data_IF_108727020054
#
_entry.id   IF_108727020054
#
_cell.length_a   1.000
_cell.length_b   1.000
_cell.length_c   1.000
_cell.angle_alpha   90.00
_cell.angle_beta   90.00
_cell.angle_gamma   90.00
#
_symmetry.space_group_name_H-M   'P 1'
#
loop_
_entity.id
_entity.type
_entity.pdbx_description
1 polymer ?
#
# COMPACT_ATOMS: atom_id res chain seq x y z
N UNK A 1 -20.97 -25.57 -11.17
CA UNK A 1 -20.79 -24.31 -9.98
C UNK A 1 -19.50 -23.86 -10.48
N UNK A 2 -19.84 -22.77 -10.69
CA UNK A 2 -19.06 -21.35 -11.04
C UNK A 2 -18.14 -21.54 -9.61
N UNK A 3 -16.55 -21.39 -9.56
CA UNK A 3 -15.78 -20.85 -8.69
C UNK A 3 -15.59 -19.65 -8.91
N UNK A 4 -16.39 -18.69 -7.69
CA UNK A 4 -16.00 -17.37 -7.25
C UNK A 4 -14.71 -17.49 -6.85
N UNK A 5 -13.90 -16.49 -7.81
CA UNK A 5 -12.55 -16.57 -7.33
C UNK A 5 -12.77 -15.69 -6.12
N UNK A 6 -12.15 -16.08 -5.08
CA UNK A 6 -11.44 -15.04 -3.91
C UNK A 6 -10.33 -14.13 -4.53
N UNK A 7 -11.02 -12.72 -4.28
CA UNK A 7 -10.23 -11.49 -4.70
C UNK A 7 -9.14 -10.75 -3.47
N UNK A 8 -7.99 -11.71 -3.65
CA UNK A 8 -7.58 -11.38 -2.45
C UNK A 8 -6.59 -10.00 -2.42
N UNK A 9 -6.53 -9.37 -1.25
CA UNK A 9 -5.88 -8.08 -1.55
C UNK A 9 -4.68 -8.25 -0.24
N UNK A 10 -3.63 -8.17 -0.68
CA UNK A 10 -2.57 -7.88 0.71
C UNK A 10 -2.40 -6.03 0.72
N UNK A 11 -2.47 -5.90 2.55
CA UNK A 11 -2.15 -5.04 3.18
C UNK A 11 -1.01 -4.62 3.49
N UNK A 12 -0.01 -3.49 2.62
CA UNK A 12 1.45 -3.43 3.59
C UNK A 12 1.11 -1.94 4.41
N UNK A 13 0.46 -1.97 5.22
CA UNK A 13 0.77 -0.72 6.48
C UNK A 13 1.71 0.56 6.13
N UNK A 14 2.88 -0.30 6.39
CA UNK A 14 4.38 0.24 6.29
C UNK A 14 4.51 1.25 7.75
N UNK A 15 5.01 2.49 6.93
CA UNK A 15 5.70 3.48 8.32
C UNK A 15 4.90 4.26 8.41
N UNK A 16 5.42 5.40 9.59
CA UNK A 16 4.57 6.58 9.82
C UNK A 16 2.91 6.46 9.96
N UNK A 17 2.30 7.20 9.46
CA UNK A 17 0.83 7.27 9.20
C UNK A 17 0.32 6.38 8.32
N UNK A 18 1.21 5.59 7.59
CA UNK A 18 0.61 4.27 6.72
C UNK A 18 -0.45 3.14 7.25
N UNK A 19 0.24 2.92 8.71
CA UNK A 19 -0.88 2.34 9.59
C UNK A 19 -2.25 2.20 10.04
N UNK A 20 -2.39 4.05 10.25
CA UNK A 20 -3.75 4.55 10.56
C UNK A 20 -4.26 4.94 9.17
N UNK A 21 -3.90 5.17 7.88
CA UNK A 21 -4.49 5.05 6.80
C UNK A 21 -5.09 3.80 6.59
N UNK A 22 -4.46 2.47 6.74
CA UNK A 22 -4.86 1.67 5.68
C UNK A 22 -5.64 0.78 6.58
N UNK A 23 -5.46 0.93 8.39
CA UNK A 23 -6.72 1.06 9.10
C UNK A 23 -8.40 1.42 8.72
N UNK A 24 -8.38 2.56 8.02
CA UNK A 24 -9.68 3.00 7.35
C UNK A 24 -9.99 2.48 6.35
N UNK A 25 -9.03 2.13 5.57
CA UNK A 25 -8.99 1.18 4.26
C UNK A 25 -9.92 -0.17 4.66
N UNK A 26 -9.50 -0.94 5.79
CA UNK A 26 -9.90 -2.08 6.26
C UNK A 26 -11.40 -1.63 6.57
N UNK A 27 -12.00 -0.54 7.69
CA UNK A 27 -12.87 -0.27 7.30
C UNK A 27 -13.96 -0.65 6.04
N UNK A 28 -13.10 0.38 5.18
CA UNK A 28 -14.24 0.39 3.74
C UNK A 28 -14.47 -1.21 3.48
N UNK A 29 -13.59 -1.63 3.15
CA UNK A 29 -13.46 -3.36 2.96
C UNK A 29 -14.13 -3.95 3.09
N UNK A 30 -14.44 -3.93 4.79
CA UNK A 30 -15.36 -4.39 5.51
C UNK A 30 -17.11 -4.15 5.44
N UNK A 31 -16.82 -2.63 5.00
CA UNK A 31 -18.48 -2.69 4.99
C UNK A 31 -18.89 -2.71 3.39
N UNK A 32 -17.97 -2.72 2.24
CA UNK A 32 -18.22 -3.31 1.12
C UNK A 32 -18.60 -4.95 1.13
N UNK A 33 -17.88 -5.48 1.58
CA UNK A 33 -18.31 -7.06 1.99
C UNK A 33 -19.27 -7.09 2.53
N UNK A 34 -20.05 -6.17 3.37
CA UNK A 34 -21.06 -6.33 4.12
C UNK A 34 -22.44 -6.41 3.77
N UNK A 35 -22.33 -5.06 2.81
CA UNK A 35 -23.22 -4.37 1.84
C UNK A 35 -23.61 -4.55 0.52
N UNK A 36 -22.22 -5.06 -0.30
CA UNK A 36 -22.37 -4.71 -1.61
C UNK A 36 -21.60 -6.33 -2.15
N UNK A 37 -22.10 -7.62 -1.36
CA UNK A 37 -21.25 -8.93 -1.19
C UNK A 37 -20.19 -8.88 -2.13
N UNK A 38 -19.17 -8.35 -1.97
CA UNK A 38 -18.24 -8.22 -2.86
C UNK A 38 -16.58 -9.19 -2.54
N UNK A 39 -16.95 -9.61 -1.15
CA UNK A 39 -16.24 -11.31 -0.71
C UNK A 39 -14.86 -11.15 -1.00
N UNK A 40 -14.33 -9.75 -0.75
CA UNK A 40 -12.80 -9.59 -0.53
C UNK A 40 -12.15 -10.13 0.66
N UNK A 41 -11.43 -11.06 0.28
CA UNK A 41 -10.10 -11.45 1.57
C UNK A 41 -9.19 -10.42 1.65
N UNK A 42 -8.57 -9.97 2.94
CA UNK A 42 -7.47 -8.90 3.16
C UNK A 42 -6.45 -10.30 4.07
N UNK A 43 -5.25 -9.79 3.54
CA UNK A 43 -4.11 -10.73 4.34
C UNK A 43 -3.31 -9.02 4.46
N UNK A 44 -2.28 -9.42 5.92
CA UNK A 44 -2.09 -8.06 5.90
C UNK A 44 -0.29 -8.27 6.28
N UNK A 45 1.06 -7.77 6.08
CA UNK A 45 1.90 -7.70 6.71
C UNK A 45 2.85 -7.03 6.46
N UNK A 46 4.16 -7.06 6.85
CA UNK A 46 5.07 -5.67 6.51
C UNK A 46 6.04 -5.29 5.12
N UNK A 47 5.81 -3.97 5.05
CA UNK A 47 7.03 -3.44 4.19
C UNK A 47 7.61 -2.12 4.59
N UNK A 48 8.47 -1.93 4.35
CA UNK A 48 9.46 -0.28 4.62
C UNK A 48 10.13 -0.59 5.94
N UNK A 49 10.58 0.51 6.78
CA UNK A 49 11.13 0.42 7.86
C UNK A 49 10.53 -0.77 9.15
N UNK A 50 9.01 -1.00 8.88
CA UNK A 50 8.57 -1.81 10.41
C UNK A 50 9.05 -3.38 9.32
N UNK A 51 9.25 -3.88 8.18
CA UNK A 51 10.14 -4.84 7.97
C UNK A 51 11.28 -4.69 8.54
N UNK A 52 12.02 -3.62 8.07
CA UNK A 52 13.50 -3.70 8.49
C UNK A 52 13.82 -3.81 9.91
N UNK A 53 13.06 -3.33 10.66
CA UNK A 53 12.98 -3.29 12.37
C UNK A 53 13.03 -5.20 12.76
N UNK A 54 12.12 -5.45 11.60
CA UNK A 54 11.71 -7.22 12.48
C UNK A 54 12.74 -8.20 11.65
N UNK A 55 12.74 -7.85 10.54
CA UNK A 55 13.62 -8.60 9.80
C UNK A 55 14.93 -8.57 9.12
N UNK A 56 15.57 -7.47 9.22
CA UNK A 56 16.66 -6.36 8.68
C UNK A 56 16.51 -6.43 7.11
N UNK A 57 15.27 -6.64 6.69
CA UNK A 57 15.11 -6.16 5.35
C UNK A 57 14.12 -5.58 5.04
N UNK A 58 13.55 -4.39 4.06
CA UNK A 58 12.49 -3.63 3.79
C UNK A 58 11.37 -4.40 3.62
N UNK A 59 11.56 -5.80 2.96
CA UNK A 59 10.43 -6.22 2.53
C UNK A 59 11.03 -7.55 2.07
N UNK A 60 10.41 -8.84 3.15
CA UNK A 60 10.75 -10.25 2.99
C UNK A 60 10.13 -10.82 1.50
N UNK A 61 11.31 -12.33 0.83
CA UNK A 61 10.61 -12.73 -0.16
C UNK A 61 9.44 -13.35 0.53
N UNK A 62 8.67 -13.82 1.37
CA UNK A 62 7.43 -14.00 1.70
C UNK A 62 6.28 -13.32 1.54
N UNK A 63 6.18 -11.81 2.14
CA UNK A 63 5.30 -10.73 1.61
C UNK A 63 5.61 -10.91 0.36
N UNK A 64 6.94 -10.99 -1.00
CA UNK A 64 6.84 -10.21 -2.32
C UNK A 64 5.91 -11.71 -2.79
N UNK A 65 6.10 -12.83 -2.05
CA UNK A 65 5.52 -13.99 -2.77
C UNK A 65 3.63 -13.72 -2.76
N UNK A 66 3.57 -13.35 -1.88
CA UNK A 66 1.59 -13.14 -1.17
C UNK A 66 1.35 -11.91 -1.91
N UNK A 67 2.28 -10.40 -2.44
CA UNK A 67 2.07 -9.85 -2.92
C UNK A 67 1.66 -10.37 -4.62
N UNK A 68 2.45 -11.33 -5.50
CA UNK A 68 2.14 -12.08 -6.80
C UNK A 68 1.39 -12.64 -6.58
N UNK A 69 0.76 -13.30 -5.66
CA UNK A 69 -0.74 -14.24 -5.47
C UNK A 69 -1.68 -13.58 -5.29
N UNK A 70 -1.58 -12.13 -5.01
CA UNK A 70 -3.14 -11.30 -4.52
C UNK A 70 -3.04 -10.46 -5.57
N UNK A 71 -4.54 -10.03 -6.12
CA UNK A 71 -5.51 -9.24 -7.05
C UNK A 71 -4.73 -7.96 -6.48
N UNK A 72 -4.91 -7.33 -5.52
CA UNK A 72 -4.20 -5.85 -5.40
C UNK A 72 -3.39 -6.20 -4.22
N UNK A 73 -2.54 -5.07 -4.20
CA UNK A 73 -1.36 -4.83 -3.54
C UNK A 73 -1.74 -3.48 -2.91
N UNK A 74 -2.22 -3.06 -1.41
CA UNK A 74 -2.96 -1.58 -0.76
C UNK A 74 -1.74 -1.41 -0.20
N UNK A 75 -0.45 -0.43 -0.35
CA UNK A 75 0.48 0.08 0.29
C UNK A 75 -0.12 1.01 0.75
N UNK A 76 0.75 1.71 2.19
CA UNK A 76 0.35 2.83 2.98
C UNK A 76 1.45 4.05 2.69
N UNK A 77 2.11 3.96 3.43
CA UNK A 77 3.42 4.91 3.16
C UNK A 77 4.80 3.78 3.67
N UNK A 78 5.86 4.43 3.17
CA UNK A 78 7.42 3.57 3.30
C UNK A 78 8.29 4.75 3.57
N UNK A 79 8.78 4.80 4.31
CA UNK A 79 10.05 5.56 5.16
C UNK A 79 9.73 6.31 6.35
N UNK A 80 10.91 7.31 7.07
CA UNK A 80 11.05 7.59 7.92
C UNK A 80 12.33 8.21 8.24
N UNK A 81 13.03 9.24 9.36
CA UNK A 81 13.98 9.62 9.74
C UNK A 81 15.06 8.75 10.35
N UNK A 82 14.51 7.89 11.16
CA UNK A 82 14.67 6.64 11.76
C UNK A 82 15.81 6.01 10.93
N UNK A 83 15.44 5.58 9.45
CA UNK A 83 16.17 4.60 8.48
C UNK A 83 17.16 5.39 7.80
N UNK A 84 17.15 6.74 7.50
CA UNK A 84 17.61 7.39 6.98
C UNK A 84 19.64 7.22 6.59
N UNK A 85 20.27 7.10 7.25
CA UNK A 85 21.73 6.35 7.56
C UNK A 85 21.94 4.82 7.29
N UNK A 86 20.71 4.33 6.81
CA UNK A 86 20.76 2.84 6.17
C UNK A 86 21.58 2.41 4.85
N UNK A 87 21.85 1.45 4.46
CA UNK A 87 22.62 1.36 3.13
C UNK A 87 21.41 1.49 2.28
N UNK A 88 21.72 2.06 0.94
CA UNK A 88 20.66 2.34 -0.01
C UNK A 88 19.92 0.91 -0.10
N UNK A 89 20.65 -0.15 -0.17
CA UNK A 89 19.83 -1.68 -0.34
C UNK A 89 18.54 -1.85 0.99
N UNK A 90 19.17 -1.44 2.15
CA UNK A 90 18.39 -1.56 2.75
C UNK A 90 17.12 -0.86 3.65
N UNK A 91 17.19 0.43 2.58
CA UNK A 91 16.35 1.68 2.88
C UNK A 91 15.27 1.36 2.78
N UNK A 92 13.79 1.50 3.60
CA UNK A 92 12.66 1.31 3.47
C UNK A 92 11.73 1.84 2.26
N UNK A 93 12.62 2.71 1.41
CA UNK A 93 12.05 2.81 -0.07
C UNK A 93 12.25 1.61 -1.12
N UNK A 94 12.92 0.92 -0.44
CA UNK A 94 13.55 -0.65 -1.24
C UNK A 94 12.52 -1.49 -1.40
N UNK A 95 11.77 -1.24 -0.37
CA UNK A 95 10.22 -2.33 -0.45
C UNK A 95 9.42 -2.06 -2.13
N UNK A 96 9.05 -0.55 -1.78
CA UNK A 96 8.41 -0.12 -2.94
C UNK A 96 9.10 -0.21 -4.27
N UNK A 97 10.49 0.21 -4.57
CA UNK A 97 10.99 -0.09 -5.78
C UNK A 97 11.33 -1.89 -6.33
N UNK A 98 11.46 -2.56 -5.33
CA UNK A 98 11.47 -3.98 -5.22
C UNK A 98 9.68 -4.52 -6.02
N UNK A 99 8.61 -3.71 -5.36
CA UNK A 99 7.29 -4.43 -5.41
C UNK A 99 7.00 -3.88 -7.06
N UNK A 100 7.87 -2.84 -7.34
CA UNK A 100 7.09 -2.26 -8.65
C UNK A 100 7.55 -3.19 -10.10
N UNK A 101 9.09 -3.34 -9.63
CA UNK A 101 9.98 -3.87 -10.87
C UNK A 101 9.41 -5.21 -10.87
N UNK A 102 8.97 -6.39 -10.15
CA UNK A 102 8.99 -7.67 -9.98
C UNK A 102 7.82 -7.40 -9.91
N UNK A 103 6.42 -6.90 -9.75
CA UNK A 103 5.33 -7.04 -9.97
C UNK A 103 4.73 -6.28 -11.20
N UNK A 104 6.23 -5.34 -12.48
CA UNK A 104 5.75 -5.35 -13.64
C UNK A 104 4.76 -4.24 -13.51
N UNK A 105 4.95 -3.32 -12.67
CA UNK A 105 3.85 -2.12 -12.82
C UNK A 105 4.89 -1.07 -13.34
N UNK A 106 4.52 -1.17 -14.76
CA UNK A 106 5.23 0.05 -15.77
C UNK A 106 4.18 1.45 -15.71
N UNK A 107 2.62 1.29 -15.40
CA UNK A 107 1.80 2.27 -15.65
C UNK A 107 1.71 2.84 -14.28
N UNK A 108 1.76 3.68 -14.33
CA UNK A 108 1.71 4.74 -12.93
C UNK A 108 0.68 5.69 -12.95
N UNK A 109 -0.60 5.92 -12.44
CA UNK A 109 -1.63 6.87 -12.60
C UNK A 109 -1.84 7.69 -11.38
N UNK A 110 -1.50 8.52 -11.67
CA UNK A 110 -1.77 10.29 -10.91
C UNK A 110 -2.55 11.21 -11.07
N UNK A 111 -4.08 10.81 -10.83
CA UNK A 111 -5.29 11.93 -11.18
C UNK A 111 -5.09 13.17 -10.25
N UNK A 112 -4.93 14.01 -10.96
CA UNK A 112 -4.72 15.80 -10.26
C UNK A 112 -6.05 16.33 -10.45
N UNK A 113 -7.08 16.42 -9.21
CA UNK A 113 -8.40 16.81 -9.48
C UNK A 113 -8.33 17.76 -8.64
N UNK A 114 -8.57 19.32 -9.32
CA UNK A 114 -9.23 20.33 -8.32
C UNK A 114 -10.67 19.99 -7.39
N UNK A 115 -10.74 19.57 -6.77
CA UNK A 115 -12.22 19.76 -5.93
C UNK A 115 -12.48 21.32 -5.48
N UNK A 116 -13.90 21.74 -6.16
CA UNK A 116 -14.25 22.73 -5.83
C UNK A 116 -14.57 23.27 -4.60
N UNK A 117 -14.68 22.65 -3.45
CA UNK A 117 -14.74 22.94 -2.08
C UNK A 117 -13.54 22.96 -1.14
N UNK A 118 -12.18 22.38 -2.28
CA UNK A 118 -10.66 22.78 -1.93
C UNK A 118 -10.17 23.86 -2.34
N UNK A 119 -10.52 24.70 -3.10
CA UNK A 119 -10.19 25.48 -4.30
C UNK A 119 -9.18 26.76 -3.77
N UNK A 120 -9.38 26.87 -2.50
CA UNK A 120 -8.90 28.01 -1.43
C UNK A 120 -7.33 27.38 -0.89
N UNK A 121 -7.46 25.82 -0.79
CA UNK A 121 -6.49 25.53 -0.02
C UNK A 121 -4.96 25.40 -1.43
N UNK A 122 -5.28 25.95 -3.05
CA UNK A 122 -4.42 26.09 -3.96
C UNK A 122 -3.63 27.18 -3.52
N UNK A 123 -2.08 26.99 -3.72
CA UNK A 123 -1.20 28.41 -3.81
C UNK A 123 -1.55 29.35 -5.12
N UNK A 124 -2.24 28.82 -6.27
CA UNK A 124 -2.65 29.05 -7.24
C UNK A 124 -3.87 30.27 -6.80
N UNK A 125 -4.54 31.30 -7.78
CA UNK A 125 -4.97 32.13 -7.97
C UNK A 125 -6.38 31.71 -8.12
N UNK A 126 -7.72 31.70 -7.34
CA UNK A 126 -8.46 31.20 -8.01
C UNK A 126 -8.99 31.73 -9.46
N UNK A 127 -9.95 31.15 -9.78
CA UNK A 127 -10.91 31.81 -11.23
C UNK A 127 -12.14 32.36 -10.68
#
# INVERSE_FOLDING_TARGET
MIKVKKRKVLLLPGDGIGPEVIHEVKKVIKWFNSKRSLDFEMDEDLAGGASYDKHGTPITDEVFYKALESEVVMLGAVGGPKWDGLEFSKKPERALLKLRKELKLFANLRPAICFKQLVDASTLKPK
#
